data_IF_064881118745
#
_entry.id   IF_064881118745
#
_cell.length_a   1.000
_cell.length_b   1.000
_cell.length_c   1.000
_cell.angle_alpha   90.00
_cell.angle_beta   90.00
_cell.angle_gamma   90.00
#
_symmetry.space_group_name_H-M   'P 1'
#
loop_
_entity.id
_entity.type
_entity.pdbx_description
1 polymer ?
#
# COMPACT_ATOMS: atom_id res chain seq x y z
N UNK A 1 2.17 5.14 -8.61
CA UNK A 1 0.87 4.15 -9.18
C UNK A 1 -0.15 4.27 -8.06
N UNK A 2 -1.46 4.08 -8.31
CA UNK A 2 -1.70 3.82 -7.14
C UNK A 2 -3.08 2.18 -7.30
N UNK A 3 -3.48 1.62 -6.27
CA UNK A 3 -3.75 0.13 -6.65
C UNK A 3 -5.15 0.41 -5.50
N UNK A 4 -6.36 0.03 -5.17
CA UNK A 4 -7.10 -0.24 -4.27
C UNK A 4 -7.49 -1.75 -4.30
N UNK A 5 -7.48 -2.15 -2.60
CA UNK A 5 -7.17 -3.22 -2.51
C UNK A 5 -7.97 -3.08 -0.92
N UNK A 6 -8.73 -3.97 -0.33
CA UNK A 6 -9.28 -4.33 0.94
C UNK A 6 -8.79 -5.37 1.86
N UNK A 7 -7.38 -4.54 2.29
CA UNK A 7 -6.30 -5.31 2.57
C UNK A 7 -6.70 -5.99 4.09
N UNK A 8 -7.06 -5.67 4.76
CA UNK A 8 -8.09 -6.05 6.13
C UNK A 8 -9.30 -6.95 5.96
N UNK A 9 -9.95 -7.07 5.85
CA UNK A 9 -10.76 -7.99 4.35
C UNK A 9 -12.00 -7.14 4.97
N UNK A 10 -12.29 -6.00 5.45
CA UNK A 10 -13.51 -5.38 6.23
C UNK A 10 -14.68 -4.80 5.43
N UNK A 11 -14.81 -4.88 3.53
CA UNK A 11 -15.43 -4.63 3.22
C UNK A 11 -15.13 -2.94 2.21
N UNK A 12 -14.21 -2.56 2.51
CA UNK A 12 -13.82 -1.16 2.38
C UNK A 12 -12.77 -1.70 1.67
N UNK A 13 -12.85 -0.55 0.34
CA UNK A 13 -11.24 -0.25 -0.28
C UNK A 13 -10.44 0.66 0.55
N UNK A 14 -9.56 -0.10 0.52
CA UNK A 14 -8.09 1.10 1.21
C UNK A 14 -7.16 1.44 -0.20
N UNK A 15 -6.32 2.05 -0.20
CA UNK A 15 -4.86 3.08 -1.01
C UNK A 15 -4.35 2.30 -0.86
N UNK A 16 -3.81 1.36 -1.92
CA UNK A 16 -1.75 1.58 -1.66
C UNK A 16 -1.19 2.41 -3.18
N UNK A 17 -0.21 3.52 -2.31
CA UNK A 17 0.54 4.25 -3.63
C UNK A 17 1.52 3.99 -3.47
N UNK A 18 2.35 3.85 -4.94
CA UNK A 18 3.61 3.37 -4.94
C UNK A 18 4.14 4.50 -4.98
N UNK A 19 5.21 5.12 -4.71
CA UNK A 19 6.07 6.60 -4.74
C UNK A 19 7.35 6.22 -5.12
N UNK A 20 7.96 6.47 -6.39
CA UNK A 20 9.07 6.49 -7.34
C UNK A 20 9.94 7.55 -6.69
N UNK A 21 9.49 8.95 -6.71
CA UNK A 21 10.57 10.27 -6.25
C UNK A 21 11.51 10.36 -7.64
N UNK A 22 12.50 11.30 -7.29
CA UNK A 22 13.14 11.79 -8.05
C UNK A 22 14.32 11.01 -7.67
N UNK A 23 15.46 10.85 -8.34
CA UNK A 23 17.02 10.07 -8.51
C UNK A 23 17.33 10.54 -7.12
N UNK A 24 16.88 11.81 -6.18
CA UNK A 24 17.77 12.73 -5.96
C UNK A 24 17.12 12.54 -4.36
N UNK A 25 15.70 11.73 -4.69
CA UNK A 25 15.33 11.81 -2.93
C UNK A 25 16.02 10.39 -1.91
N UNK A 26 15.76 10.89 -0.86
CA UNK A 26 15.79 9.90 0.25
C UNK A 26 15.04 8.56 0.01
N UNK A 27 15.62 7.88 0.76
CA UNK A 27 15.23 6.22 1.00
C UNK A 27 13.50 6.26 1.71
N UNK A 28 13.54 7.15 2.51
CA UNK A 28 12.24 7.47 3.47
C UNK A 28 11.34 7.96 2.47
N UNK A 29 11.92 9.02 1.98
CA UNK A 29 10.85 10.06 1.13
C UNK A 29 10.12 8.99 -0.34
N UNK A 30 10.43 7.92 -0.82
CA UNK A 30 10.10 7.15 -1.77
C UNK A 30 9.32 5.31 -0.68
N UNK A 31 9.12 5.93 0.34
CA UNK A 31 8.30 4.61 0.89
C UNK A 31 7.29 4.71 0.46
N UNK A 32 6.68 3.43 0.16
CA UNK A 32 5.08 3.20 -0.49
C UNK A 32 4.43 3.16 0.53
N UNK A 33 2.91 3.88 0.42
CA UNK A 33 2.20 4.02 1.33
C UNK A 33 1.36 3.45 1.20
N UNK A 34 0.93 2.98 2.31
CA UNK A 34 -1.05 2.06 2.48
C UNK A 34 -1.91 3.19 3.47
N UNK A 35 -2.63 3.75 2.99
CA UNK A 35 -4.18 4.40 3.72
C UNK A 35 -5.30 3.23 3.42
N UNK A 36 -5.48 2.98 4.89
CA UNK A 36 -6.45 2.23 5.52
C UNK A 36 -7.60 2.88 5.58
N UNK A 37 -8.80 2.30 5.11
CA UNK A 37 -10.30 3.47 5.33
C UNK A 37 -10.87 3.20 6.70
N UNK A 38 -11.18 4.24 7.20
CA UNK A 38 -11.84 4.13 8.31
C UNK A 38 -13.22 4.53 8.38
N UNK A 39 -13.76 4.12 7.37
CA UNK A 39 -15.43 4.04 7.58
C UNK A 39 -16.11 5.71 7.66
N UNK A 40 -15.39 6.24 7.23
CA UNK A 40 -16.25 7.67 8.04
C UNK A 40 -15.79 8.54 6.89
N UNK A 41 -14.51 8.33 6.03
CA UNK A 41 -14.07 9.47 4.84
C UNK A 41 -12.74 9.62 5.10
N UNK A 42 -12.03 9.12 6.11
CA UNK A 42 -10.48 9.51 6.59
C UNK A 42 -9.79 8.13 6.35
N UNK A 43 -8.79 8.33 6.61
CA UNK A 43 -7.76 7.19 6.21
C UNK A 43 -6.71 7.65 7.09
N UNK A 44 -6.22 6.42 7.54
CA UNK A 44 -4.96 6.05 8.36
C UNK A 44 -4.06 5.62 7.53
N UNK A 45 -2.77 6.12 7.71
CA UNK A 45 -1.69 5.88 7.04
C UNK A 45 -1.15 4.45 7.15
N UNK A 46 -0.92 3.16 6.97
CA UNK A 46 -0.23 1.93 7.64
C UNK A 46 0.88 1.29 7.02
N UNK A 47 1.09 1.56 6.46
CA UNK A 47 2.37 1.05 5.30
C UNK A 47 3.52 0.36 6.08
N UNK A 48 3.57 1.11 6.87
CA UNK A 48 4.70 0.20 7.49
C UNK A 48 4.76 -0.45 8.99
N UNK A 49 3.27 -0.47 9.39
CA UNK A 49 2.77 -1.64 9.98
C UNK A 49 2.35 -2.64 9.77
N UNK A 50 2.05 -2.53 8.17
CA UNK A 50 1.91 -4.05 7.71
C UNK A 50 3.03 -4.28 7.05
N UNK A 51 4.24 -4.08 7.07
CA UNK A 51 5.42 -4.36 6.24
C UNK A 51 5.71 -3.74 4.92
N UNK A 52 4.69 -3.15 4.37
CA UNK A 52 4.99 -3.04 2.89
C UNK A 52 5.41 -1.63 2.53
N UNK A 53 5.44 -0.47 3.36
CA UNK A 53 6.18 0.89 2.78
C UNK A 53 7.39 0.79 2.28
N UNK A 54 7.94 -0.29 1.04
CA UNK A 54 9.21 -0.36 0.63
C UNK A 54 9.31 1.19 -0.04
N UNK A 55 10.71 1.03 -0.38
CA UNK A 55 11.58 2.49 -0.34
C UNK A 55 12.28 2.27 -1.40
N UNK A 56 12.26 0.98 -2.56
CA UNK A 56 12.83 1.75 -3.95
C UNK A 56 11.92 2.25 -4.55
N UNK A 57 12.18 2.49 -5.95
CA UNK A 57 11.69 3.57 -7.09
C UNK A 57 10.63 2.34 -7.66
N UNK A 58 9.27 2.56 -6.65
CA UNK A 58 8.21 1.90 -7.43
C UNK A 58 7.20 2.74 -8.24
N UNK A 59 6.83 2.00 -9.33
CA UNK A 59 6.19 2.49 -10.13
C UNK A 59 4.57 1.62 -10.25
N UNK A 60 4.42 0.60 -9.67
CA UNK A 60 2.85 0.03 -9.77
C UNK A 60 3.05 -1.06 -8.34
N UNK A 61 2.40 -1.59 -8.34
CA UNK A 61 1.87 -2.62 -7.10
C UNK A 61 0.71 -3.40 -7.37
N UNK A 62 0.94 -4.94 -7.27
CA UNK A 62 -0.74 -5.63 -7.38
C UNK A 62 -0.17 -6.77 -6.68
N UNK A 63 -1.72 -6.82 -5.97
CA UNK A 63 -1.99 -7.23 -4.70
C UNK A 63 -2.63 -8.46 -5.18
N UNK A 64 -2.67 -9.59 -4.86
CA UNK A 64 -3.26 -11.04 -5.29
C UNK A 64 -2.85 -12.07 -4.29
N UNK A 65 -3.84 -12.75 -3.91
CA UNK A 65 -3.95 -14.43 -3.20
C UNK A 65 -2.49 -15.48 -3.93
N UNK A 66 -1.40 -15.50 -3.60
CA UNK A 66 -0.71 -16.06 -4.34
C UNK A 66 -0.36 -17.31 -2.98
N UNK A 67 -0.83 -17.77 -2.33
CA UNK A 67 -0.79 -18.56 -1.76
C UNK A 67 -2.33 -19.82 -1.62
N UNK A 68 -3.30 -18.87 -1.74
CA UNK A 68 -4.70 -19.64 -1.80
C UNK A 68 -4.87 -19.94 -0.55
N UNK A 69 -4.83 -18.90 0.41
CA UNK A 69 -5.18 -18.98 2.09
C UNK A 69 -6.02 -17.39 2.05
N UNK A 70 -6.85 -17.12 1.33
CA UNK A 70 -7.70 -15.63 0.94
C UNK A 70 -7.09 -14.40 1.44
N UNK A 71 -6.09 -14.04 1.92
CA UNK A 71 -5.45 -13.12 2.32
C UNK A 71 -4.88 -12.35 0.72
N UNK A 72 -4.62 -11.12 0.90
CA UNK A 72 -3.73 -10.63 -0.31
C UNK A 72 -3.23 -10.70 -0.34
N UNK A 73 -1.49 -11.20 -0.84
CA UNK A 73 -0.21 -10.66 -1.07
C UNK A 73 0.49 -9.31 -1.60
N UNK A 74 1.66 -9.15 -1.27
CA UNK A 74 1.93 -8.02 -1.89
C UNK A 74 3.59 -8.37 -2.17
#
# INVERSE_FOLDING_TARGET
>A
GATMVDINNDGYLDIYVSVSGPQWSKAEERANLLFVNNKDGTFTEEGARYGIADTGFTTHAVFLDYNGDGCLDL
#
